data_IF_670418313778
#
_entry.id   IF_670418313778
#
_cell.length_a   1.000
_cell.length_b   1.000
_cell.length_c   1.000
_cell.angle_alpha   90.00
_cell.angle_beta   90.00
_cell.angle_gamma   90.00
#
_symmetry.space_group_name_H-M   'P 1'
#
loop_
_entity.id
_entity.type
_entity.pdbx_description
1 polymer ?
#
# COMPACT_ATOMS: atom_id res chain seq x y z
N UNK A 1 -85.02 -56.35 -7.99
CA UNK A 1 -84.91 -55.55 -7.41
C UNK A 1 -83.99 -56.11 -6.03
N UNK A 2 -83.61 -55.76 -5.23
CA UNK A 2 -82.62 -54.07 -5.45
C UNK A 2 -81.23 -54.35 -5.37
N UNK A 3 -80.40 -53.85 -6.17
CA UNK A 3 -80.21 -52.54 -6.98
C UNK A 3 -80.83 -51.04 -6.20
N UNK A 4 -79.63 -50.43 -6.19
CA UNK A 4 -79.25 -49.17 -5.71
C UNK A 4 -79.42 -49.11 -4.00
N UNK A 5 -77.95 -49.18 -3.86
CA UNK A 5 -77.86 -48.45 -2.56
C UNK A 5 -76.45 -48.75 -1.73
N UNK A 6 -75.41 -49.18 -2.48
CA UNK A 6 -73.72 -48.65 -1.71
C UNK A 6 -72.53 -48.85 -2.76
N UNK A 7 -73.45 -48.07 -4.13
CA UNK A 7 -72.28 -47.12 -4.95
C UNK A 7 -73.25 -45.87 -3.73
N UNK A 8 -71.34 -44.77 -3.81
CA UNK A 8 -71.78 -43.24 -3.13
C UNK A 8 -71.04 -43.22 -1.51
N UNK A 9 -69.62 -44.18 -1.54
CA UNK A 9 -69.10 -43.80 -0.86
C UNK A 9 -67.47 -44.11 -0.93
N UNK A 10 -67.40 -45.49 -2.16
CA UNK A 10 -65.60 -45.96 -2.69
C UNK A 10 -65.33 -45.37 -3.76
N UNK A 11 -66.12 -44.76 -4.75
CA UNK A 11 -66.05 -44.04 -5.68
C UNK A 11 -64.96 -43.12 -5.60
N UNK A 12 -64.70 -42.82 -4.69
CA UNK A 12 -63.49 -41.33 -4.30
C UNK A 12 -62.14 -42.27 -3.96
N UNK A 13 -61.54 -42.88 -4.52
CA UNK A 13 -60.64 -43.39 -3.77
C UNK A 13 -60.08 -44.51 -5.00
N UNK A 14 -60.26 -44.57 -6.50
CA UNK A 14 -60.06 -45.39 -7.19
C UNK A 14 -59.46 -44.10 -8.45
N UNK A 15 -58.55 -43.07 -7.63
CA UNK A 15 -57.51 -42.30 -8.77
C UNK A 15 -56.78 -41.81 -7.97
N UNK A 16 -56.07 -42.95 -7.18
CA UNK A 16 -54.89 -42.39 -6.80
C UNK A 16 -53.38 -43.44 -6.43
N UNK A 17 -53.83 -44.68 -7.44
CA UNK A 17 -52.73 -45.70 -7.07
C UNK A 17 -53.25 -46.20 -8.87
N UNK A 18 -52.45 -45.25 -9.89
CA UNK A 18 -52.25 -45.02 -11.11
C UNK A 18 -50.96 -44.05 -11.92
N UNK A 19 -50.33 -43.59 -11.36
CA UNK A 19 -49.19 -42.39 -11.64
C UNK A 19 -48.26 -42.04 -11.05
N UNK A 20 -47.64 -43.71 -10.18
CA UNK A 20 -46.23 -43.87 -9.72
C UNK A 20 -45.25 -44.27 -10.65
N UNK A 21 -45.67 -44.20 -11.81
CA UNK A 21 -44.49 -44.64 -12.41
C UNK A 21 -43.36 -43.33 -12.52
N UNK A 22 -42.21 -43.96 -12.01
CA UNK A 22 -40.87 -43.08 -11.76
C UNK A 22 -40.56 -42.70 -12.60
N UNK A 23 -40.76 -41.43 -13.08
CA UNK A 23 -39.77 -40.66 -13.66
C UNK A 23 -38.37 -40.52 -12.95
N UNK A 24 -37.64 -41.42 -12.97
CA UNK A 24 -36.10 -41.05 -12.82
C UNK A 24 -35.53 -40.40 -14.04
N UNK A 25 -35.70 -39.05 -13.75
CA UNK A 25 -34.70 -38.47 -14.65
C UNK A 25 -33.40 -39.23 -14.94
N UNK A 26 -33.13 -40.08 -15.70
CA UNK A 26 -31.81 -39.91 -16.16
C UNK A 26 -31.55 -39.23 -16.85
N UNK A 27 -30.55 -38.10 -15.55
CA UNK A 27 -29.67 -37.15 -15.81
C UNK A 27 -28.81 -37.85 -17.11
N UNK A 28 -28.70 -37.28 -18.17
CA UNK A 28 -27.76 -37.82 -19.59
C UNK A 28 -26.24 -37.07 -19.23
N UNK A 29 -25.62 -38.29 -18.37
CA UNK A 29 -24.32 -37.72 -18.59
C UNK A 29 -23.67 -38.37 -19.26
N UNK A 30 -23.75 -38.47 -20.36
CA UNK A 30 -23.22 -38.24 -21.63
C UNK A 30 -22.92 -36.66 -22.19
N UNK A 31 -23.30 -35.93 -21.82
CA UNK A 31 -22.74 -34.77 -22.29
C UNK A 31 -21.56 -34.36 -20.78
N UNK A 32 -20.21 -34.16 -22.00
CA UNK A 32 -18.92 -33.59 -20.69
C UNK A 32 -19.21 -32.04 -20.54
N UNK A 33 -18.15 -31.69 -19.81
CA UNK A 33 -18.23 -29.48 -19.28
C UNK A 33 -18.04 -29.36 -20.91
N UNK A 34 -19.31 -28.31 -20.61
CA UNK A 34 -19.21 -27.46 -21.73
C UNK A 34 -19.91 -26.02 -21.23
N UNK A 35 -19.49 -24.81 -22.24
CA UNK A 35 -19.69 -23.40 -21.78
C UNK A 35 -21.51 -23.38 -22.40
N UNK A 36 -22.37 -23.11 -21.51
CA UNK A 36 -23.70 -23.12 -21.34
C UNK A 36 -24.22 -21.45 -21.13
N UNK A 37 -24.55 -20.68 -22.11
CA UNK A 37 -25.62 -19.35 -22.03
C UNK A 37 -26.85 -19.45 -21.23
N UNK A 38 -27.09 -19.06 -20.45
CA UNK A 38 -28.50 -18.54 -19.69
C UNK A 38 -28.73 -17.28 -19.40
N UNK A 39 -30.11 -16.68 -19.80
CA UNK A 39 -30.26 -15.42 -19.09
C UNK A 39 -29.17 -14.36 -19.45
N UNK A 40 -28.46 -14.38 -20.62
CA UNK A 40 -27.43 -13.40 -20.73
C UNK A 40 -25.92 -14.18 -20.22
N UNK A 41 -26.38 -14.39 -19.22
CA UNK A 41 -24.75 -15.18 -18.36
C UNK A 41 -23.61 -16.39 -19.10
N UNK A 42 -22.78 -16.40 -19.00
CA UNK A 42 -22.22 -17.64 -19.32
C UNK A 42 -21.60 -18.19 -18.58
N UNK A 43 -21.98 -19.93 -18.34
CA UNK A 43 -21.56 -20.81 -17.54
C UNK A 43 -20.57 -21.79 -17.89
N UNK A 44 -19.88 -22.65 -17.11
CA UNK A 44 -19.12 -24.31 -17.26
C UNK A 44 -19.97 -24.69 -16.81
N UNK A 45 -20.94 -26.05 -17.16
CA UNK A 45 -21.68 -26.65 -16.99
C UNK A 45 -21.37 -28.07 -17.00
N UNK A 46 -21.62 -29.06 -16.37
CA UNK A 46 -22.09 -30.85 -16.65
C UNK A 46 -23.39 -31.14 -15.82
N UNK A 47 -24.19 -31.07 -16.39
CA UNK A 47 -25.58 -31.10 -16.14
C UNK A 47 -25.96 -29.97 -15.25
N UNK A 48 -26.85 -30.09 -14.33
CA UNK A 48 -26.85 -29.35 -13.40
C UNK A 48 -25.68 -29.19 -12.27
N UNK A 49 -24.51 -29.37 -12.48
CA UNK A 49 -23.47 -28.85 -11.75
C UNK A 49 -23.11 -27.98 -13.01
N UNK A 50 -22.50 -26.44 -12.14
CA UNK A 50 -21.85 -25.25 -12.65
C UNK A 50 -20.24 -25.62 -12.05
N UNK A 51 -19.45 -25.15 -12.66
CA UNK A 51 -17.66 -24.96 -12.16
C UNK A 51 -17.57 -23.78 -11.47
N UNK A 52 -17.19 -23.18 -10.46
CA UNK A 52 -16.89 -22.25 -9.34
C UNK A 52 -14.83 -21.53 -9.61
N UNK A 53 -14.67 -20.91 -9.23
CA UNK A 53 -13.41 -19.83 -9.15
C UNK A 53 -12.53 -20.36 -10.65
N UNK A 54 -11.42 -20.84 -10.25
CA UNK A 54 -10.52 -21.02 -11.28
C UNK A 54 -10.67 -22.04 -11.98
N UNK A 55 -10.75 -22.16 -13.75
CA UNK A 55 -10.47 -23.66 -14.34
C UNK A 55 -9.64 -23.15 -15.41
N UNK A 56 -9.27 -24.36 -15.68
CA UNK A 56 -7.96 -24.79 -17.33
C UNK A 56 -8.94 -25.39 -18.00
N UNK A 57 -9.68 -25.16 -19.43
CA UNK A 57 -10.33 -24.72 -20.25
C UNK A 57 -9.73 -24.81 -21.61
N UNK A 58 -9.33 -26.15 -22.58
CA UNK A 58 -8.46 -26.23 -23.63
C UNK A 58 -7.16 -25.46 -23.66
N UNK A 59 -6.59 -24.82 -22.56
CA UNK A 59 -5.06 -24.76 -22.11
C UNK A 59 -5.28 -23.17 -21.53
N UNK A 60 -6.58 -22.52 -21.54
CA UNK A 60 -6.71 -21.83 -21.40
C UNK A 60 -7.20 -21.00 -19.88
N UNK A 61 -6.95 -20.19 -19.32
CA UNK A 61 -7.93 -19.49 -17.92
C UNK A 61 -9.05 -19.03 -17.92
N UNK A 62 -9.82 -19.03 -17.25
CA UNK A 62 -10.91 -18.93 -16.87
C UNK A 62 -11.04 -19.08 -15.69
N UNK A 63 -12.44 -17.75 -14.92
CA UNK A 63 -12.74 -17.92 -13.37
C UNK A 63 -14.29 -17.83 -13.65
N UNK A 64 -14.71 -18.18 -13.15
CA UNK A 64 -16.61 -18.14 -12.77
C UNK A 64 -16.74 -18.07 -11.39
N UNK A 65 -17.50 -16.85 -11.27
CA UNK A 65 -17.85 -16.52 -9.75
C UNK A 65 -18.49 -17.42 -8.55
N UNK A 66 -17.86 -18.00 -7.46
CA UNK A 66 -18.00 -18.94 -5.88
C UNK A 66 -19.70 -18.91 -6.38
N UNK A 67 -20.45 -17.68 -6.20
CA UNK A 67 -21.50 -18.39 -5.30
C UNK A 67 -22.67 -18.62 -6.85
N UNK A 68 -22.63 -18.05 -8.19
CA UNK A 68 -23.64 -18.19 -8.68
C UNK A 68 -22.90 -19.12 -10.57
N UNK A 69 -21.68 -19.36 -10.20
CA UNK A 69 -20.73 -19.93 -11.68
C UNK A 69 -20.63 -19.48 -12.45
N UNK A 70 -21.14 -17.61 -12.68
CA UNK A 70 -21.31 -17.11 -13.99
C UNK A 70 -19.63 -16.40 -14.15
N UNK A 71 -19.22 -16.75 -15.42
CA UNK A 71 -17.95 -16.26 -15.66
C UNK A 71 -17.97 -14.97 -16.11
N UNK A 72 -16.51 -14.77 -15.14
CA UNK A 72 -16.23 -12.98 -15.28
C UNK A 72 -15.25 -12.69 -16.65
N UNK A 73 -15.67 -11.03 -16.63
CA UNK A 73 -14.67 -10.50 -17.67
C UNK A 73 -14.01 -9.43 -17.27
N UNK A 74 -13.17 -8.44 -17.64
CA UNK A 74 -12.67 -6.93 -17.83
C UNK A 74 -11.76 -7.53 -16.57
N UNK A 75 -11.70 -6.53 -15.41
CA UNK A 75 -10.68 -6.22 -14.47
C UNK A 75 -11.63 -7.43 -13.30
N UNK A 76 -10.80 -7.62 -12.13
CA UNK A 76 -11.47 -8.48 -11.78
C UNK A 76 -10.33 -8.91 -10.15
N UNK A 77 -10.92 -8.65 -8.98
CA UNK A 77 -10.00 -8.59 -7.66
C UNK A 77 -10.24 -10.14 -7.20
N UNK A 78 -9.40 -11.12 -7.42
CA UNK A 78 -10.19 -12.38 -6.79
C UNK A 78 -9.13 -13.10 -6.52
N UNK A 79 -9.15 -14.20 -5.75
CA UNK A 79 -7.78 -14.55 -4.90
C UNK A 79 -7.05 -15.90 -6.14
N UNK A 80 -5.45 -15.66 -6.16
CA UNK A 80 -4.85 -16.41 -7.01
C UNK A 80 -4.93 -17.74 -6.81
N UNK A 81 -4.62 -18.27 -8.79
CA UNK A 81 -4.83 -19.50 -8.71
C UNK A 81 -3.64 -20.70 -8.28
N UNK A 82 -4.00 -21.30 -7.29
CA UNK A 82 -3.35 -22.21 -6.63
C UNK A 82 -3.65 -23.40 -6.63
N UNK A 83 -3.08 -24.26 -7.72
CA UNK A 83 -3.04 -25.75 -7.66
C UNK A 83 -3.50 -26.75 -6.32
N UNK A 84 -4.54 -26.92 -6.23
CA UNK A 84 -5.03 -28.13 -5.62
C UNK A 84 -5.69 -26.88 -4.22
N UNK A 85 -5.75 -25.83 -4.16
CA UNK A 85 -6.65 -24.89 -3.38
C UNK A 85 -7.63 -24.24 -4.27
N UNK A 86 -7.34 -23.29 -5.31
CA UNK A 86 -8.45 -22.68 -6.05
C UNK A 86 -8.60 -23.25 -7.30
N UNK A 87 -7.81 -24.19 -7.87
CA UNK A 87 -7.76 -24.69 -8.81
C UNK A 87 -7.92 -26.12 -8.76
N UNK A 88 -9.27 -26.87 -9.33
CA UNK A 88 -9.01 -28.48 -9.49
C UNK A 88 -9.91 -29.07 -8.97
N UNK A 89 -10.14 -30.47 -8.77
CA UNK A 89 -11.27 -31.16 -8.41
C UNK A 89 -11.32 -31.75 -7.23
N UNK A 90 -10.15 -31.42 -6.04
CA UNK A 90 -10.26 -31.70 -5.14
C UNK A 90 -11.48 -30.89 -3.90
N UNK A 91 -11.24 -30.92 -2.59
CA UNK A 91 -12.29 -30.16 -1.50
C UNK A 91 -11.39 -28.96 -1.58
N UNK A 92 -11.65 -28.16 -2.13
CA UNK A 92 -11.28 -26.82 -2.01
C UNK A 92 -11.09 -26.02 -0.40
N UNK A 93 -9.76 -25.94 -0.04
CA UNK A 93 -9.46 -25.35 1.47
C UNK A 93 -9.99 -23.70 1.41
N UNK A 94 -10.52 -23.78 2.27
CA UNK A 94 -11.13 -21.96 2.73
C UNK A 94 -9.54 -21.30 3.45
N UNK A 95 -8.31 -21.19 2.54
CA UNK A 95 -7.60 -20.61 2.63
C UNK A 95 -7.41 -18.93 2.28
N UNK A 96 -7.82 -18.17 3.22
CA UNK A 96 -8.28 -16.93 2.83
C UNK A 96 -6.73 -16.12 2.10
N UNK A 97 -6.25 -16.69 0.84
CA UNK A 97 -5.57 -16.12 0.68
C UNK A 97 -5.81 -14.64 0.08
N UNK A 98 -5.19 -13.45 -0.37
CA UNK A 98 -4.54 -13.04 -0.89
C UNK A 98 -5.59 -12.19 -2.45
N UNK A 99 -6.16 -11.71 -2.72
CA UNK A 99 -6.64 -11.48 -4.29
C UNK A 99 -5.85 -10.97 -4.52
N UNK A 100 -5.62 -10.40 -5.85
CA UNK A 100 -4.47 -9.52 -6.33
C UNK A 100 -5.07 -9.15 -7.81
N UNK A 101 -5.19 -7.96 -8.76
CA UNK A 101 -5.85 -8.00 -9.90
C UNK A 101 -5.62 -8.80 -10.98
N UNK A 102 -6.30 -9.23 -11.42
CA UNK A 102 -6.45 -9.54 -12.98
C UNK A 102 -6.94 -8.61 -14.09
N UNK A 103 -6.73 -9.43 -15.66
CA UNK A 103 -7.67 -8.89 -16.06
C UNK A 103 -8.27 -10.00 -17.50
N UNK A 104 -9.42 -10.27 -17.15
CA UNK A 104 -9.88 -11.00 -18.33
C UNK A 104 -10.49 -10.58 -19.84
N UNK A 105 -9.89 -11.06 -21.11
CA UNK A 105 -11.18 -10.62 -22.41
C UNK A 105 -12.61 -10.83 -22.09
N UNK A 106 -13.09 -10.32 -23.01
CA UNK A 106 -14.81 -10.37 -22.94
C UNK A 106 -15.14 -11.71 -23.56
N UNK A 107 -14.38 -12.68 -24.26
CA UNK A 107 -14.47 -13.94 -23.60
C UNK A 107 -14.24 -14.88 -22.69
N UNK A 108 -13.96 -14.15 -21.59
CA UNK A 108 -13.92 -14.77 -20.20
C UNK A 108 -12.65 -14.89 -19.97
N UNK A 109 -11.41 -15.22 -20.85
CA UNK A 109 -10.11 -15.97 -21.17
C UNK A 109 -9.24 -14.61 -20.54
N UNK A 110 -8.60 -15.15 -19.15
CA UNK A 110 -7.24 -14.52 -18.52
C UNK A 110 -6.95 -14.24 -20.03
N UNK A 111 -6.10 -13.09 -19.58
CA UNK A 111 -5.10 -12.28 -20.20
C UNK A 111 -3.72 -12.35 -19.72
N UNK A 112 -2.72 -13.16 -20.01
CA UNK A 112 -1.61 -13.76 -19.91
C UNK A 112 -0.74 -12.30 -20.02
N UNK A 113 -0.62 -11.23 -19.84
CA UNK A 113 -0.01 -10.18 -19.99
C UNK A 113 1.13 -10.42 -19.21
N UNK A 114 2.04 -10.15 -19.56
CA UNK A 114 3.63 -9.81 -18.72
C UNK A 114 3.87 -8.32 -19.37
N UNK A 115 4.79 -7.59 -18.59
CA UNK A 115 5.05 -6.06 -18.78
C UNK A 115 4.25 -5.04 -19.00
N UNK A 116 4.33 -3.59 -19.63
CA UNK A 116 4.12 -2.69 -19.75
C UNK A 116 2.25 -3.20 -20.87
N UNK A 117 1.11 -2.76 -20.25
CA UNK A 117 0.13 -2.77 -20.61
C UNK A 117 -0.63 -1.30 -20.95
N UNK A 118 -1.53 -1.10 -21.83
CA UNK A 118 -2.87 0.13 -22.02
C UNK A 118 -3.64 0.14 -21.54
N UNK A 119 -4.71 0.10 -20.62
CA UNK A 119 -6.12 -0.63 -20.42
C UNK A 119 -6.84 0.47 -20.02
N UNK A 120 -8.36 0.12 -19.87
CA UNK A 120 -8.61 0.67 -19.83
C UNK A 120 -8.47 1.37 -18.39
N UNK A 121 -8.75 2.26 -17.70
CA UNK A 121 -8.89 2.63 -16.31
C UNK A 121 -10.12 2.05 -15.22
N UNK A 122 -9.08 1.40 -14.27
CA UNK A 122 -10.51 0.57 -12.94
C UNK A 122 -11.20 1.22 -12.04
N UNK A 123 -12.25 1.39 -12.31
CA UNK A 123 -13.55 2.05 -11.55
C UNK A 123 -14.66 1.02 -10.89
N UNK A 124 -15.37 1.38 -10.17
CA UNK A 124 -16.03 1.25 -9.72
C UNK A 124 -17.24 0.84 -10.32
N UNK A 125 -17.75 1.09 -11.78
CA UNK A 125 -18.19 0.44 -12.60
C UNK A 125 -18.14 -0.37 -13.57
N UNK A 126 -16.68 -0.55 -14.02
CA UNK A 126 -16.03 -1.69 -14.38
C UNK A 126 -15.25 -2.81 -14.25
N UNK A 127 -15.40 -2.76 -12.81
CA UNK A 127 -14.53 -4.09 -12.00
C UNK A 127 -15.70 -4.96 -11.28
N UNK A 128 -14.92 -6.41 -11.65
CA UNK A 128 -16.04 -7.56 -10.87
C UNK A 128 -17.01 -7.80 -11.71
N UNK A 129 -16.92 -7.66 -13.27
CA UNK A 129 -17.71 -8.00 -13.80
C UNK A 129 -18.07 -9.22 -14.57
N UNK A 130 -19.55 -9.51 -15.04
CA UNK A 130 -19.91 -11.25 -15.42
C UNK A 130 -19.55 -11.12 -16.98
N UNK A 131 -19.67 -12.00 -17.91
CA UNK A 131 -20.11 -11.94 -19.06
C UNK A 131 -21.62 -11.63 -19.53
N UNK A 132 -21.96 -10.91 -20.31
CA UNK A 132 -23.32 -10.19 -20.90
C UNK A 132 -23.57 -9.37 -19.39
N UNK A 133 -22.87 -8.47 -18.60
CA UNK A 133 -23.33 -7.66 -17.74
C UNK A 133 -23.46 -6.64 -18.75
N UNK A 134 -24.43 -5.95 -18.96
CA UNK A 134 -23.83 -4.10 -19.05
C UNK A 134 -23.26 -3.15 -18.13
N UNK A 135 -22.35 -2.49 -18.44
CA UNK A 135 -21.76 -1.59 -17.94
C UNK A 135 -20.89 -0.67 -18.52
N UNK A 136 -20.80 0.53 -17.95
CA UNK A 136 -19.78 1.63 -18.59
C UNK A 136 -18.10 1.35 -18.18
N UNK A 137 -17.47 1.41 -19.01
CA UNK A 137 -16.28 1.42 -19.18
C UNK A 137 -15.85 3.14 -20.41
N UNK A 138 -14.99 3.27 -18.63
CA UNK A 138 -14.37 4.79 -19.21
C UNK A 138 -13.32 4.72 -20.54
N UNK A 139 -13.54 5.84 -21.08
CA UNK A 139 -13.02 5.98 -22.17
C UNK A 139 -11.58 6.11 -21.70
N UNK A 140 -10.85 6.62 -20.65
CA UNK A 140 -9.42 7.08 -20.07
C UNK A 140 -8.88 5.39 -19.82
N UNK A 141 -7.61 5.52 -20.59
CA UNK A 141 -6.52 4.65 -20.59
C UNK A 141 -5.57 4.91 -19.84
N UNK A 142 -4.89 3.78 -18.70
CA UNK A 142 -4.20 3.84 -17.77
C UNK A 142 -3.54 2.88 -18.41
N UNK A 143 -1.58 3.46 -18.07
CA UNK A 143 -0.72 2.26 -17.92
C UNK A 143 -0.36 1.29 -16.39
N UNK A 144 -0.93 0.02 -16.64
CA UNK A 144 -0.23 -1.08 -16.22
C UNK A 144 0.81 -1.85 -15.97
N UNK A 145 1.20 -2.36 -15.48
CA UNK A 145 2.50 -3.50 -15.19
C UNK A 145 1.75 -4.65 -14.89
N UNK A 146 2.06 -5.84 -15.31
CA UNK A 146 1.81 -7.29 -15.17
C UNK A 146 3.13 -8.05 -15.49
N UNK A 147 3.35 -9.01 -14.25
CA UNK A 147 4.41 -10.20 -13.74
C UNK A 147 3.32 -11.29 -14.20
N UNK A 148 4.57 -12.40 -14.64
CA UNK A 148 4.46 -13.39 -14.19
C UNK A 148 4.80 -14.15 -13.27
N UNK A 149 3.96 -14.14 -12.27
CA UNK A 149 4.10 -15.07 -10.78
C UNK A 149 3.85 -16.47 -10.78
N UNK A 150 4.86 -17.13 -11.27
CA UNK A 150 4.44 -18.44 -10.79
C UNK A 150 3.58 -19.26 -12.13
N UNK A 151 3.47 -18.98 -12.73
CA UNK A 151 2.32 -18.90 -14.27
C UNK A 151 1.15 -18.18 -13.54
N UNK A 152 0.89 -17.47 -12.90
CA UNK A 152 0.05 -16.65 -12.73
C UNK A 152 -0.45 -15.12 -13.08
N UNK A 153 -0.42 -14.72 -14.32
CA UNK A 153 -0.57 -13.33 -14.87
C UNK A 153 -1.14 -12.21 -14.04
N UNK A 154 -0.50 -11.43 -13.00
CA UNK A 154 -0.96 -10.21 -12.06
C UNK A 154 -0.67 -8.97 -12.04
N UNK A 155 -1.27 -8.24 -11.98
CA UNK A 155 -0.88 -6.85 -12.01
C UNK A 155 0.19 -6.38 -10.74
N UNK A 156 1.27 -6.14 -11.11
CA UNK A 156 2.53 -6.06 -10.67
C UNK A 156 2.64 -4.52 -9.62
N UNK A 157 2.90 -4.95 -8.25
CA UNK A 157 3.16 -3.57 -7.49
C UNK A 157 4.17 -3.66 -6.36
N UNK A 158 4.23 -2.25 -6.05
CA UNK A 158 5.81 -1.71 -5.32
C UNK A 158 6.77 -1.18 -6.51
N UNK A 159 7.67 -1.60 -6.27
CA UNK A 159 8.91 -0.79 -7.36
C UNK A 159 9.13 -1.07 -8.65
N UNK A 160 9.17 -0.47 -9.47
CA UNK A 160 9.74 -0.53 -10.86
C UNK A 160 10.95 0.19 -11.01
N UNK A 161 11.60 0.16 -11.98
CA UNK A 161 12.73 0.82 -12.81
C UNK A 161 12.35 1.17 -14.27
N UNK A 162 12.53 2.28 -14.92
CA UNK A 162 12.05 1.94 -16.48
C UNK A 162 12.77 3.50 -16.89
N UNK A 163 13.17 3.24 -18.23
CA UNK A 163 13.83 4.41 -18.56
C UNK A 163 14.98 5.72 -17.70
N UNK A 164 15.72 4.82 -16.80
CA UNK A 164 16.96 5.46 -15.81
C UNK A 164 16.11 6.07 -14.41
N UNK A 165 15.01 5.83 -14.35
CA UNK A 165 13.96 5.86 -13.23
C UNK A 165 12.99 4.78 -12.23
N UNK A 166 13.27 5.31 -11.07
CA UNK A 166 12.41 4.82 -10.01
C UNK A 166 10.98 5.11 -10.16
N UNK A 167 10.44 4.09 -10.06
CA UNK A 167 8.35 4.60 -9.61
C UNK A 167 7.74 3.75 -8.72
N UNK A 168 6.76 3.84 -8.27
CA UNK A 168 6.01 3.03 -7.50
C UNK A 168 4.72 2.78 -8.07
N UNK A 169 4.46 1.32 -8.06
CA UNK A 169 2.99 0.72 -7.88
C UNK A 169 2.39 0.99 -6.56
N UNK A 170 1.14 0.86 -6.61
CA UNK A 170 0.53 1.33 -5.02
C UNK A 170 0.45 -0.22 -4.71
N UNK A 171 0.40 -0.90 -3.93
CA UNK A 171 0.65 -2.12 -3.62
C UNK A 171 -0.49 -2.64 -2.06
N UNK A 172 -1.37 -1.10 -2.05
CA UNK A 172 -2.53 -1.11 -0.87
C UNK A 172 -3.28 -0.09 -1.47
N UNK A 173 -4.38 -0.05 -0.81
CA UNK A 173 -5.55 1.42 -0.90
C UNK A 173 -4.96 1.79 0.31
N UNK A 174 -4.11 1.63 1.38
CA UNK A 174 -3.64 2.42 2.36
C UNK A 174 -4.70 1.85 3.56
N UNK A 175 -3.78 2.04 4.88
CA UNK A 175 -5.16 1.90 6.15
C UNK A 175 -5.94 1.98 6.39
N UNK A 176 -6.41 3.23 5.89
CA UNK A 176 -7.72 3.53 5.90
C UNK A 176 -9.05 2.25 5.38
N UNK A 177 -9.03 0.99 5.24
CA UNK A 177 -9.40 -0.15 4.76
C UNK A 177 -10.75 0.33 4.19
N UNK A 178 -11.28 0.96 3.72
CA UNK A 178 -12.57 1.32 3.18
C UNK A 178 -12.52 1.85 1.86
N UNK A 179 -11.23 2.60 1.78
CA UNK A 179 -10.84 2.95 0.20
C UNK A 179 -9.31 2.87 -0.13
N UNK A 180 -9.11 2.59 -1.11
CA UNK A 180 -9.71 2.14 -2.23
C UNK A 180 -8.92 1.02 -2.71
N UNK A 181 -9.37 -0.62 -2.97
CA UNK A 181 -9.08 -1.63 -4.03
C UNK A 181 -8.42 -0.99 -5.18
N UNK A 182 -8.89 0.19 -6.39
CA UNK A 182 -8.89 0.27 -7.34
C UNK A 182 -7.74 1.40 -7.69
N UNK A 183 -6.57 1.78 -6.74
CA UNK A 183 -5.93 2.23 -6.81
C UNK A 183 -4.50 1.01 -6.59
N UNK A 184 -4.48 0.28 -6.50
CA UNK A 184 -3.36 -0.91 -7.01
C UNK A 184 -2.90 -1.41 -7.82
N UNK A 185 -1.63 -1.43 -7.95
CA UNK A 185 -1.09 -1.49 -9.35
C UNK A 185 -0.81 -0.11 -10.26
N UNK A 186 -1.41 0.91 -9.84
CA UNK A 186 -1.73 2.23 -10.35
C UNK A 186 0.09 3.04 -9.86
N UNK A 187 0.49 3.86 -10.97
CA UNK A 187 1.56 4.69 -10.53
C UNK A 187 1.24 5.81 -9.55
N UNK A 188 1.67 5.38 -8.30
CA UNK A 188 1.68 6.46 -7.09
C UNK A 188 2.29 7.87 -7.24
N UNK A 189 2.05 8.65 -7.05
CA UNK A 189 2.19 10.34 -6.80
C UNK A 189 2.39 10.82 -5.44
N UNK A 190 3.09 11.78 -5.17
CA UNK A 190 3.52 12.70 -4.29
C UNK A 190 3.73 11.57 -3.18
N UNK A 191 3.66 11.85 -1.58
CA UNK A 191 4.17 11.11 -0.66
C UNK A 191 3.67 9.86 -0.68
N UNK A 192 4.22 8.89 -0.68
CA UNK A 192 4.05 7.07 -0.38
C UNK A 192 4.70 6.99 0.70
N UNK A 193 4.07 5.98 1.28
CA UNK A 193 4.89 5.26 2.59
C UNK A 193 5.07 3.80 1.87
N UNK A 194 6.01 2.62 1.92
CA UNK A 194 6.25 1.74 1.43
C UNK A 194 6.11 0.80 2.82
N UNK A 195 5.00 0.44 2.80
CA UNK A 195 4.54 -0.51 4.22
C UNK A 195 4.62 -1.88 3.87
N UNK A 196 5.08 -3.05 4.70
CA UNK A 196 5.64 -4.34 4.52
C UNK A 196 4.22 -4.84 4.76
N UNK A 197 3.80 -5.30 3.61
CA UNK A 197 2.71 -6.61 3.81
C UNK A 197 2.57 -7.32 4.82
N UNK A 198 2.16 -6.40 6.45
CA UNK A 198 2.69 -7.30 7.82
C UNK A 198 1.37 -6.75 8.93
N UNK A 199 1.32 -7.38 9.71
CA UNK A 199 0.59 -6.81 11.03
C UNK A 199 1.49 -6.35 11.96
N UNK A 200 2.41 -6.82 12.05
CA UNK A 200 3.57 -6.00 12.62
C UNK A 200 3.56 -4.52 12.69
N UNK A 201 3.19 -3.97 13.53
CA UNK A 201 2.62 -2.79 13.75
C UNK A 201 4.13 -1.87 13.86
N UNK A 202 5.28 -2.50 14.27
CA UNK A 202 6.92 -1.85 14.13
C UNK A 202 7.48 -1.39 13.47
N UNK A 203 7.03 -2.64 12.31
CA UNK A 203 7.48 -2.62 10.59
C UNK A 203 6.85 -1.91 10.19
N UNK A 204 5.64 -1.52 10.39
CA UNK A 204 4.37 -0.61 9.57
C UNK A 204 4.48 0.74 9.76
N UNK A 205 5.50 0.99 11.44
CA UNK A 205 5.63 2.40 12.06
C UNK A 205 7.26 2.85 11.26
N UNK A 206 7.78 1.71 11.78
CA UNK A 206 9.45 2.20 10.22
C UNK A 206 9.42 2.18 8.90
N UNK A 207 8.16 1.87 8.44
CA UNK A 207 8.61 1.77 7.28
C UNK A 207 8.94 3.29 6.04
N UNK A 208 9.60 3.01 5.22
CA UNK A 208 10.21 4.14 4.58
C UNK A 208 8.94 4.91 4.12
N UNK A 209 9.44 6.71 4.14
CA UNK A 209 8.82 7.21 3.07
C UNK A 209 9.44 7.87 2.14
N UNK A 210 9.14 7.62 0.87
CA UNK A 210 9.25 8.63 -0.47
C UNK A 210 8.30 9.63 -0.65
N UNK A 211 8.67 10.15 -1.85
CA UNK A 211 7.80 11.53 -2.58
C UNK A 211 8.59 11.05 -3.93
N UNK A 212 7.33 10.99 -5.03
CA UNK A 212 7.10 10.68 -6.26
C UNK A 212 6.97 12.31 -6.62
N UNK A 213 7.39 12.80 -7.99
CA UNK A 213 6.71 13.93 -8.79
C UNK A 213 5.20 13.46 -8.76
N UNK A 214 4.35 14.68 -8.69
CA UNK A 214 3.27 14.82 -9.05
C UNK A 214 2.67 14.50 -10.71
N UNK A 215 3.80 15.20 -11.40
CA UNK A 215 3.52 14.69 -12.67
C UNK A 215 3.86 13.44 -13.78
N UNK A 216 5.46 13.23 -13.00
CA UNK A 216 5.36 12.02 -13.99
C UNK A 216 5.83 10.85 -13.09
N UNK A 217 5.48 10.74 -11.63
CA UNK A 217 5.61 9.70 -10.80
C UNK A 217 6.70 9.13 -10.46
N UNK A 218 8.17 10.19 -11.36
CA UNK A 218 9.30 9.40 -10.64
C UNK A 218 9.75 9.77 -9.44
N UNK A 219 10.57 9.14 -8.69
CA UNK A 219 10.84 8.95 -7.26
C UNK A 219 12.10 9.78 -7.24
N UNK A 220 11.75 10.88 -6.37
CA UNK A 220 12.81 11.76 -5.71
C UNK A 220 14.04 11.67 -5.38
N UNK A 221 15.22 12.34 -4.97
CA UNK A 221 16.11 11.69 -4.32
C UNK A 221 16.73 13.39 -3.77
N UNK A 222 17.72 13.64 -2.74
CA UNK A 222 18.35 14.61 -2.50
C UNK A 222 17.30 15.71 -1.36
N UNK A 223 17.85 16.91 -1.63
CA UNK A 223 17.43 18.39 -0.65
C UNK A 223 15.65 18.63 -1.50
N UNK A 224 15.04 18.18 -1.27
CA UNK A 224 13.24 19.08 -1.76
C UNK A 224 12.76 19.90 -0.94
N UNK A 225 11.97 21.03 -1.56
CA UNK A 225 11.75 22.11 -0.74
C UNK A 225 9.75 21.78 -1.28
N UNK A 226 8.91 20.85 -0.14
CA UNK A 226 7.53 20.47 -0.36
C UNK A 226 6.78 21.22 0.43
N UNK A 227 6.08 21.92 0.28
CA UNK A 227 4.63 22.28 1.12
C UNK A 227 5.15 23.13 2.56
N UNK A 228 6.03 24.05 1.90
CA UNK A 228 7.05 25.20 2.60
C UNK A 228 7.68 24.66 3.39
N UNK A 229 8.29 23.38 3.46
CA UNK A 229 9.20 22.96 4.32
C UNK A 229 10.65 22.04 3.67
N UNK A 230 11.45 22.00 3.86
CA UNK A 230 12.53 21.36 3.21
C UNK A 230 12.62 19.86 3.92
N UNK A 231 12.39 18.91 3.14
CA UNK A 231 12.86 17.04 3.29
C UNK A 231 14.54 16.81 2.40
N UNK A 232 15.18 15.77 3.36
CA UNK A 232 16.38 14.96 2.52
C UNK A 232 15.61 13.85 2.10
N UNK A 233 15.71 13.62 1.44
CA UNK A 233 15.60 12.32 0.44
C UNK A 233 17.28 11.35 0.23
N UNK A 234 17.59 10.37 0.76
CA UNK A 234 18.59 9.48 0.83
C UNK A 234 18.83 9.17 -1.23
N UNK A 235 20.20 8.68 -1.61
CA UNK A 235 20.00 8.35 -2.79
C UNK A 235 19.35 7.32 -3.02
N UNK A 236 18.71 5.92 -2.01
CA UNK A 236 17.61 5.44 -2.25
C UNK A 236 16.56 5.68 -2.33
N UNK A 237 16.16 7.12 -2.16
CA UNK A 237 14.92 7.86 -2.47
C UNK A 237 14.02 7.67 -0.93
N UNK A 238 14.36 7.19 0.16
CA UNK A 238 14.34 7.34 1.34
C UNK A 238 13.85 8.37 1.95
N UNK A 239 13.04 8.78 2.79
CA UNK A 239 13.08 10.19 3.55
C UNK A 239 14.00 10.29 4.84
N UNK A 240 14.82 10.80 5.03
CA UNK A 240 15.82 10.75 6.54
C UNK A 240 14.63 11.41 7.62
N UNK A 241 15.44 11.11 8.78
CA UNK A 241 14.46 11.77 9.79
C UNK A 241 15.58 11.33 10.88
N UNK A 242 15.58 12.39 11.74
CA UNK A 242 16.50 12.82 13.07
C UNK A 242 17.70 13.25 12.56
N UNK A 243 19.03 13.18 12.94
CA UNK A 243 20.46 13.69 12.59
C UNK A 243 21.03 13.42 10.94
N UNK A 244 21.50 13.81 10.28
CA UNK A 244 21.64 13.87 9.15
C UNK A 244 23.28 14.69 9.04
N UNK A 245 24.08 13.83 7.98
CA UNK A 245 25.19 14.49 7.98
C UNK A 245 25.33 14.92 6.43
N UNK A 246 25.50 16.18 5.57
CA UNK A 246 25.62 16.40 4.39
C UNK A 246 27.23 16.99 3.95
N UNK A 247 28.12 16.26 4.27
CA UNK A 247 29.49 16.72 4.13
C UNK A 247 30.27 16.81 5.02
N UNK A 248 30.42 18.09 5.69
CA UNK A 248 30.95 18.12 6.96
C UNK A 248 29.81 19.35 7.90
N UNK A 249 28.57 19.17 7.37
CA UNK A 249 27.36 20.06 7.76
C UNK A 249 26.21 19.41 8.32
N UNK A 250 25.77 18.98 9.81
CA UNK A 250 25.05 18.76 10.15
C UNK A 250 23.59 19.00 9.87
N UNK A 251 22.45 18.47 10.04
CA UNK A 251 21.33 19.28 9.63
C UNK A 251 20.61 17.79 10.86
N UNK A 252 19.29 18.42 11.18
CA UNK A 252 17.96 17.29 12.27
C UNK A 252 16.85 17.97 11.29
N UNK A 253 16.73 16.68 10.36
CA UNK A 253 14.88 16.33 10.28
C UNK A 253 14.14 15.76 11.32
N UNK A 254 12.70 16.57 10.96
CA UNK A 254 12.01 15.62 12.41
C UNK A 254 11.91 13.96 12.14
N UNK A 255 11.74 13.75 13.38
CA UNK A 255 11.45 12.54 13.86
C UNK A 255 10.50 11.39 13.35
N UNK A 256 9.07 12.47 13.29
CA UNK A 256 8.03 11.82 12.80
C UNK A 256 7.79 12.25 11.81
N UNK A 257 8.14 13.15 11.13
CA UNK A 257 7.64 14.18 9.94
C UNK A 257 8.66 14.31 8.91
N UNK A 258 9.76 14.15 9.39
CA UNK A 258 11.05 14.35 8.37
C UNK A 258 11.18 15.95 7.84
N UNK A 259 10.65 16.73 8.45
CA UNK A 259 10.60 18.37 7.97
C UNK A 259 12.39 18.82 8.72
N UNK A 260 13.03 19.41 8.07
CA UNK A 260 14.08 20.33 8.15
C UNK A 260 14.08 21.14 9.84
N UNK A 261 14.18 20.83 11.02
CA UNK A 261 14.10 21.97 11.74
C UNK A 261 15.43 22.93 11.99
N UNK A 262 15.05 24.10 12.40
CA UNK A 262 16.06 25.62 12.42
C UNK A 262 15.66 26.34 13.77
N UNK A 263 16.54 27.28 14.01
CA UNK A 263 16.35 27.53 15.80
C UNK A 263 17.13 26.27 16.48
N UNK A 264 16.89 27.03 17.59
CA UNK A 264 17.01 26.39 19.22
C UNK A 264 16.12 24.82 18.73
N UNK A 265 17.04 23.64 19.25
CA UNK A 265 16.26 22.57 19.19
C UNK A 265 16.73 21.65 20.60
N UNK A 266 15.97 20.62 21.74
CA UNK A 266 15.96 19.93 22.71
C UNK A 266 15.94 18.67 22.01
N UNK A 267 17.19 17.97 22.09
CA UNK A 267 17.25 16.54 21.12
C UNK A 267 18.32 16.17 22.21
N UNK A 268 17.56 14.74 22.67
CA UNK A 268 18.65 13.88 23.63
C UNK A 268 19.29 14.61 24.85
N UNK A 269 18.07 15.24 25.47
CA UNK A 269 18.85 16.04 26.77
C UNK A 269 19.67 16.82 26.49
N UNK A 270 19.84 17.63 25.22
CA UNK A 270 21.16 18.87 24.62
C UNK A 270 20.15 19.41 24.18
N UNK A 271 20.90 20.70 24.44
CA UNK A 271 20.60 21.93 23.11
C UNK A 271 21.47 22.13 22.37
N UNK A 272 20.94 21.99 20.95
CA UNK A 272 21.52 22.50 19.85
C UNK A 272 21.00 23.75 19.06
N UNK A 273 21.51 24.82 18.10
CA UNK A 273 21.81 25.50 17.25
C UNK A 273 21.70 25.32 15.75
N UNK A 274 20.42 25.40 15.08
CA UNK A 274 20.59 24.95 13.70
C UNK A 274 20.16 26.57 13.19
N UNK A 275 21.16 26.74 12.09
CA UNK A 275 21.32 27.98 10.91
C UNK A 275 19.81 27.85 10.88
N UNK A 276 19.39 29.22 9.92
CA UNK A 276 18.10 29.51 8.84
C UNK A 276 18.29 28.63 7.39
N UNK A 277 19.63 28.04 7.57
CA UNK A 277 19.51 26.59 6.61
C UNK A 277 19.74 25.70 6.96
N UNK A 278 19.10 25.38 8.02
CA UNK A 278 19.40 24.01 9.04
C UNK A 278 20.74 23.51 9.32
N UNK A 279 21.71 24.11 8.97
CA UNK A 279 22.95 23.75 9.13
C UNK A 279 23.14 24.33 10.71
N UNK A 280 23.71 22.97 11.37
CA UNK A 280 24.00 23.33 12.59
C UNK A 280 25.37 24.45 12.90
N UNK A 281 25.45 25.16 14.42
CA UNK A 281 26.32 26.06 14.41
C UNK A 281 27.41 25.17 15.59
N UNK A 282 28.54 25.45 15.30
CA UNK A 282 30.10 25.22 16.31
C UNK A 282 30.48 26.46 16.63
N UNK A 283 31.21 26.23 17.68
CA UNK A 283 32.04 27.10 18.32
C UNK A 283 30.74 28.29 19.53
N UNK A 284 31.54 29.62 18.94
CA UNK A 284 30.83 30.98 19.51
C UNK A 284 29.17 31.20 18.50
N UNK A 285 28.27 31.25 19.25
CA UNK A 285 27.06 31.87 18.83
C UNK A 285 27.02 33.19 19.45
N UNK A 286 26.08 34.71 18.72
CA UNK A 286 25.64 35.05 19.18
C UNK A 286 23.84 35.57 18.70
N UNK A 287 23.11 35.64 20.43
CA UNK A 287 21.92 35.72 19.91
C UNK A 287 21.53 37.14 20.39
N UNK A 288 21.38 38.11 19.87
CA UNK A 288 20.84 39.45 20.12
C UNK A 288 22.46 40.23 20.83
N UNK A 289 22.07 40.24 21.90
CA UNK A 289 23.24 40.38 22.99
C UNK A 289 23.95 39.42 23.81
N UNK A 290 23.42 38.61 23.92
CA UNK A 290 23.73 37.11 24.36
C UNK A 290 24.70 35.72 23.97
N UNK A 291 25.98 35.78 24.25
CA UNK A 291 26.64 34.54 23.39
C UNK A 291 26.13 33.62 24.07
N UNK A 292 26.20 32.42 23.42
CA UNK A 292 26.44 31.05 23.84
C UNK A 292 27.32 30.18 22.90
N UNK A 293 27.70 29.33 23.90
CA UNK A 293 29.25 28.12 22.99
C UNK A 293 28.48 26.59 22.62
N UNK A 294 28.44 27.11 21.54
CA UNK A 294 28.02 25.36 20.78
C UNK A 294 29.75 24.41 20.77
N UNK A 295 29.77 23.21 21.21
CA UNK A 295 30.60 22.39 21.48
C UNK A 295 30.80 22.16 19.51
N UNK A 296 32.41 22.75 19.86
CA UNK A 296 33.31 22.38 18.38
C UNK A 296 33.06 21.35 17.37
N UNK A 297 32.86 19.93 18.80
CA UNK A 297 32.85 18.50 17.40
C UNK A 297 31.36 18.17 17.77
N UNK A 298 30.68 18.76 18.32
CA UNK A 298 29.61 17.81 18.39
C UNK A 298 28.11 18.97 18.22
N UNK A 299 28.18 19.83 18.51
CA UNK A 299 27.19 21.11 18.37
C UNK A 299 26.70 21.34 20.28
N UNK A 300 26.88 20.69 20.94
CA UNK A 300 25.81 20.56 22.44
C UNK A 300 26.12 22.20 22.87
N UNK A 301 25.26 23.03 23.35
CA UNK A 301 25.20 24.08 23.99
C UNK A 301 25.94 23.66 25.22
N UNK A 302 26.82 24.21 25.77
CA UNK A 302 27.93 24.16 27.18
C UNK A 302 27.07 25.18 28.12
N UNK A 303 26.90 24.69 29.52
CA UNK A 303 26.62 25.04 30.24
C UNK A 303 27.44 25.03 31.38
N UNK A 304 27.74 25.86 32.77
CA UNK A 304 28.68 25.53 33.85
C UNK A 304 29.87 26.35 33.18
N UNK A 305 31.24 25.68 33.64
CA UNK A 305 32.64 25.95 33.48
C UNK A 305 32.93 25.27 32.46
N UNK A 306 33.46 25.84 31.25
CA UNK A 306 33.90 25.44 30.20
C UNK A 306 35.57 26.20 29.95
N UNK A 307 36.25 25.70 28.96
CA UNK A 307 37.43 25.99 28.36
C UNK A 307 37.59 26.30 27.29
N UNK A 308 37.88 27.04 26.25
CA UNK A 308 38.15 27.33 24.77
C UNK A 308 40.02 27.74 24.85
N UNK A 309 40.04 27.75 24.32
CA UNK A 309 41.43 27.93 23.50
C UNK A 309 42.58 28.44 24.97
N UNK A 310 42.95 27.88 25.92
CA UNK A 310 43.35 28.04 27.31
C UNK A 310 42.51 28.86 28.03
N UNK A 311 41.15 29.67 28.17
CA UNK A 311 40.73 30.49 28.70
C UNK A 311 39.53 29.96 29.10
N UNK A 312 39.17 30.14 30.73
CA UNK A 312 38.02 29.58 30.80
C UNK A 312 36.96 30.88 30.94
N UNK A 313 35.44 29.99 30.57
CA UNK A 313 34.47 30.52 30.84
C UNK A 313 33.15 30.14 31.19
N UNK A 314 32.41 30.74 31.49
CA UNK A 314 30.91 30.04 32.66
C UNK A 314 29.80 30.53 31.43
N UNK A 315 28.79 29.93 31.75
CA UNK A 315 27.90 29.89 30.84
C UNK A 315 26.33 29.52 32.04
N UNK A 316 25.56 30.22 32.26
CA UNK A 316 24.16 29.95 33.10
C UNK A 316 23.60 28.48 32.45
N UNK A 317 22.75 28.07 33.20
CA UNK A 317 22.08 26.86 32.61
C UNK A 317 21.58 26.76 31.65
N UNK A 318 21.04 28.30 31.02
CA UNK A 318 20.18 28.77 29.89
C UNK A 318 21.06 28.82 28.41
N UNK A 319 22.39 28.38 28.99
CA UNK A 319 23.49 28.63 28.04
C UNK A 319 24.33 30.17 27.75
N UNK A 320 23.60 30.89 28.41
CA UNK A 320 23.84 32.57 28.14
C UNK A 320 25.25 32.51 29.11
N UNK A 321 26.12 33.32 28.49
CA UNK A 321 27.36 33.38 28.48
C UNK A 321 27.52 34.53 29.69
N UNK A 322 27.95 34.04 30.81
CA UNK A 322 28.22 35.07 31.84
C UNK A 322 29.63 36.27 31.58
N UNK A 323 29.38 37.68 31.91
CA UNK A 323 30.04 38.66 31.25
C UNK A 323 30.19 39.96 32.25
N UNK A 324 31.20 40.46 32.86
CA UNK A 324 31.73 41.84 33.20
C UNK A 324 31.09 41.42 34.98
N UNK A 325 30.98 39.86 35.57
CA UNK A 325 30.61 39.45 36.42
C UNK A 325 31.22 38.49 37.37
N UNK A 326 30.56 38.15 38.14
CA UNK A 326 31.52 37.05 39.45
C UNK A 326 30.86 36.00 39.56
N UNK A 327 31.26 34.78 39.33
CA UNK A 327 30.70 33.48 39.62
C UNK A 327 31.01 32.64 39.96
N UNK A 328 30.84 32.22 41.52
CA UNK A 328 31.34 31.42 42.53
C UNK A 328 32.79 32.15 43.04
N UNK A 329 33.25 33.29 43.14
CA UNK A 329 34.26 33.67 43.44
C UNK A 329 34.81 34.16 42.52
N UNK A 330 35.08 33.71 41.23
CA UNK A 330 35.63 33.79 39.93
C UNK A 330 35.14 35.28 39.12
N UNK A 331 36.11 36.22 39.07
CA UNK A 331 35.61 37.46 38.06
C UNK A 331 35.99 37.19 36.25
N UNK A 332 34.78 37.62 35.65
CA UNK A 332 34.48 37.31 33.87
C UNK A 332 34.59 38.17 33.70
N UNK A 333 35.61 39.01 32.64
CA UNK A 333 35.61 40.27 31.66
C UNK A 333 34.67 40.26 30.92
N UNK A 334 34.97 41.11 29.77
CA UNK A 334 33.86 41.44 29.18
C UNK A 334 33.53 40.35 27.92
N UNK A 335 34.58 40.13 27.89
CA UNK A 335 34.26 38.71 26.81
C UNK A 335 34.18 37.37 27.50
N UNK A 336 33.73 37.68 28.74
CA UNK A 336 33.30 36.27 29.51
C UNK A 336 34.62 35.24 29.62
N UNK A 337 35.85 35.71 29.91
CA UNK A 337 36.97 35.19 30.44
C UNK A 337 37.16 35.35 31.67
N UNK A 338 37.33 34.18 32.72
CA UNK A 338 38.10 34.17 34.07
C UNK A 338 39.47 34.85 33.97
N UNK A 339 39.47 35.87 34.60
CA UNK A 339 41.11 36.76 35.02
C UNK A 339 41.37 36.43 36.63
N UNK A 340 42.48 35.62 36.73
CA UNK A 340 43.07 35.20 37.33
C UNK A 340 43.34 36.20 38.34
#
# INVERSE_FOLDING_TARGET
MKLLKKMMQVALATFFFGLLGTSTVFADDSEGWQFVQENGRTYYKKGDLKETYWRVIDGKYYYFDPLSGEMVVGWQYIPAPHKGVTIGPSPRIEIALRPDWFYFGQDGVLQEFVGKQVLEAKTATNTNKHHGEEYDSPAEKRVYYFEDQRSYHTLKTGWIYEEGHWYYLQKDGGFDSRINRLTVGELARGWVKDSPLTYDEEKLKAAPWYYLDPTTGIMQTGWQFLGNRWYYLHSSGAMATGWYQDGSTWYYLDAETGDMRTGWQYLGNKWYYLRSSGAMATGWYQEGSTWYYLNASNGDMKTGWFQVNGNWYYTYDSGALAVNTTVGGYYLNYNGEWVK
#
